data_IF_618778451509
#
_entry.id   IF_618778451509
#
_cell.length_a   1.000
_cell.length_b   1.000
_cell.length_c   1.000
_cell.angle_alpha   90.00
_cell.angle_beta   90.00
_cell.angle_gamma   90.00
#
_symmetry.space_group_name_H-M   'P 1'
#
loop_
_entity.id
_entity.type
_entity.pdbx_description
1 polymer ?
#
# COMPACT_ATOMS: atom_id res chain seq x y z
N UNK A 1 -20.64 13.81 25.15
CA UNK A 1 -20.66 13.68 23.54
C UNK A 1 -19.37 14.37 22.56
N UNK A 2 -18.80 13.32 22.51
CA UNK A 2 -17.74 13.14 21.53
C UNK A 2 -17.75 13.99 20.19
N UNK A 3 -17.47 15.61 20.13
CA UNK A 3 -17.10 16.21 18.96
C UNK A 3 -16.95 15.27 17.53
N UNK A 4 -17.66 15.14 16.65
CA UNK A 4 -17.16 14.64 15.62
C UNK A 4 -15.92 15.82 14.82
N UNK A 5 -15.66 16.84 15.24
CA UNK A 5 -14.72 17.78 14.61
C UNK A 5 -13.22 17.20 15.01
N UNK A 6 -13.40 15.97 16.24
CA UNK A 6 -12.03 15.55 16.21
C UNK A 6 -11.11 14.05 15.36
N UNK A 7 -12.03 13.84 14.20
CA UNK A 7 -11.71 12.77 13.64
C UNK A 7 -10.95 13.42 12.31
N UNK A 8 -9.71 12.94 12.93
CA UNK A 8 -8.53 12.63 11.62
C UNK A 8 -8.91 12.77 10.36
N UNK A 9 -8.77 13.49 9.74
CA UNK A 9 -9.81 13.54 8.33
C UNK A 9 -8.46 13.24 7.57
N UNK A 10 -8.33 11.98 7.35
CA UNK A 10 -6.90 11.50 6.56
C UNK A 10 -7.39 11.67 5.12
N UNK A 11 -6.70 12.47 4.44
CA UNK A 11 -6.90 12.68 3.12
C UNK A 11 -6.97 11.56 1.89
N UNK A 12 -7.85 11.15 1.30
CA UNK A 12 -8.01 10.16 0.37
C UNK A 12 -7.68 9.95 -0.87
N UNK A 13 -6.27 9.86 -1.48
CA UNK A 13 -6.06 10.21 -3.04
C UNK A 13 -6.13 8.98 -3.61
N UNK A 14 -6.40 8.88 -5.00
CA UNK A 14 -6.70 7.96 -6.04
C UNK A 14 -5.25 7.45 -6.36
N UNK A 15 -4.59 8.35 -5.99
CA UNK A 15 -3.13 7.95 -6.88
C UNK A 15 -2.13 6.88 -5.40
N UNK A 16 -2.90 6.85 -4.29
CA UNK A 16 -2.77 6.08 -2.92
C UNK A 16 -3.45 4.92 -3.01
N UNK A 17 -3.76 4.57 -4.36
CA UNK A 17 -4.60 3.50 -4.31
C UNK A 17 -4.37 2.38 -5.73
N UNK A 18 -3.95 1.14 -6.00
CA UNK A 18 -3.64 0.00 -6.45
C UNK A 18 -4.87 -1.05 -6.57
N UNK A 19 -5.09 -0.99 -7.88
CA UNK A 19 -5.75 -2.47 -7.66
C UNK A 19 -4.96 -4.07 -7.92
N UNK A 20 -5.77 -4.94 -7.32
CA UNK A 20 -5.37 -6.07 -7.46
C UNK A 20 -5.69 -7.23 -8.53
N UNK A 21 -5.02 -8.28 -8.57
CA UNK A 21 -5.38 -9.16 -9.65
C UNK A 21 -6.72 -9.91 -9.35
N UNK A 22 -6.60 -9.69 -8.05
CA UNK A 22 -8.38 -10.41 -7.35
C UNK A 22 -9.85 -8.94 -8.09
N UNK A 23 -9.00 -7.96 -8.47
CA UNK A 23 -9.66 -6.98 -8.78
C UNK A 23 -10.39 -5.67 -8.35
N UNK A 24 -9.54 -6.46 -6.69
CA UNK A 24 -10.53 -5.21 -5.32
C UNK A 24 -9.35 -4.12 -5.26
N UNK A 25 -10.00 -2.91 -4.60
CA UNK A 25 -9.05 -1.46 -4.91
C UNK A 25 -8.57 -1.34 -3.40
N UNK A 26 -7.33 -1.65 -3.46
CA UNK A 26 -6.28 -1.75 -2.12
C UNK A 26 -5.63 -0.05 -1.52
N UNK A 27 -5.96 0.56 -1.07
CA UNK A 27 -5.38 1.64 -0.10
C UNK A 27 -4.11 1.11 -0.04
N UNK A 28 -3.14 2.23 -0.41
CA UNK A 28 -1.42 1.42 -0.08
C UNK A 28 -0.80 2.07 1.10
N UNK A 29 -1.32 3.07 1.26
CA UNK A 29 -0.67 3.40 2.72
C UNK A 29 -1.51 2.49 4.15
N UNK A 30 -2.58 2.19 3.70
CA UNK A 30 -3.01 1.12 4.79
C UNK A 30 -2.40 -0.40 4.61
N UNK A 31 -2.12 -0.41 3.55
CA UNK A 31 -1.13 -1.71 3.56
C UNK A 31 0.02 -1.39 3.90
N UNK A 32 0.89 -0.88 3.08
CA UNK A 32 2.54 -0.33 4.00
C UNK A 32 2.37 -0.47 5.84
N UNK A 33 1.03 0.25 6.41
CA UNK A 33 0.79 0.07 7.70
C UNK A 33 0.45 -1.01 8.68
N UNK A 34 -0.06 -1.89 7.93
CA UNK A 34 -0.56 -3.21 8.22
C UNK A 34 0.85 -4.19 7.76
N UNK A 35 1.56 -3.96 7.02
CA UNK A 35 2.48 -4.48 6.39
C UNK A 35 3.80 -4.07 7.81
N UNK A 36 3.44 -2.90 8.10
CA UNK A 36 4.95 -2.66 9.58
C UNK A 36 4.33 -3.23 10.68
N UNK A 37 2.89 -3.44 10.58
CA UNK A 37 2.63 -3.92 12.11
C UNK A 37 2.69 -5.53 11.98
N UNK A 38 3.13 -6.32 10.70
CA UNK A 38 2.82 -7.43 10.72
C UNK A 38 1.93 -8.29 10.34
N UNK A 39 0.17 -7.57 10.32
CA UNK A 39 -0.63 -7.77 10.11
C UNK A 39 -1.39 -8.00 8.93
N UNK A 40 -0.48 -8.52 7.92
CA UNK A 40 -0.38 -8.73 6.68
C UNK A 40 0.13 -9.73 5.92
N UNK A 41 -0.72 -10.63 6.34
CA UNK A 41 -0.41 -12.31 6.40
C UNK A 41 0.25 -12.59 4.74
N UNK A 42 1.63 -13.10 4.77
CA UNK A 42 1.87 -13.26 3.34
C UNK A 42 1.72 -13.83 2.30
N UNK A 43 1.19 -14.06 1.23
CA UNK A 43 1.35 -14.41 -0.08
C UNK A 43 -0.66 -14.20 -0.13
N UNK A 44 -1.53 -13.54 1.18
CA UNK A 44 -2.52 -12.79 0.29
C UNK A 44 -2.44 -11.76 -0.47
N UNK A 45 -3.40 -11.69 -1.45
CA UNK A 45 -3.63 -10.87 -2.42
C UNK A 45 -3.23 -9.27 -2.38
N UNK A 46 -3.19 -8.37 -1.34
CA UNK A 46 -2.66 -7.50 -0.88
C UNK A 46 -1.58 -7.43 -0.47
N UNK A 47 -1.20 -9.07 0.30
CA UNK A 47 0.59 -8.59 0.72
C UNK A 47 1.68 -9.07 -0.75
N UNK A 48 0.93 -9.57 -1.77
CA UNK A 48 1.88 -9.53 -3.10
C UNK A 48 1.70 -8.46 -4.05
N UNK A 49 0.62 -7.33 -3.89
CA UNK A 49 0.08 -5.99 -4.88
C UNK A 49 1.14 -5.30 -3.89
N UNK A 50 1.52 -5.13 -2.38
CA UNK A 50 2.53 -4.52 -1.93
C UNK A 50 3.45 -5.14 -1.99
N UNK A 51 3.68 -5.71 -2.74
CA UNK A 51 5.11 -5.94 -2.94
C UNK A 51 5.91 -5.59 -4.40
N UNK A 52 4.59 -5.71 -5.20
CA UNK A 52 4.63 -5.35 -6.74
C UNK A 52 4.94 -3.88 -6.45
N UNK A 53 4.00 -3.76 -6.00
CA UNK A 53 4.44 -1.91 -5.63
C UNK A 53 5.65 -1.53 -5.37
N UNK A 54 6.23 -1.90 -4.49
CA UNK A 54 7.55 -1.58 -3.52
C UNK A 54 8.78 -1.74 -4.59
N UNK A 55 8.41 -3.31 -5.74
CA UNK A 55 9.69 -3.92 -6.66
C UNK A 55 9.55 -2.41 -7.71
N UNK A 56 8.08 -2.11 -8.38
CA UNK A 56 8.43 -1.22 -9.27
C UNK A 56 8.65 0.61 -8.93
N UNK A 57 8.46 0.86 -7.22
CA UNK A 57 8.88 2.24 -6.88
C UNK A 57 10.52 2.03 -6.53
N UNK A 58 10.94 1.24 -6.24
CA UNK A 58 12.63 1.18 -6.30
C UNK A 58 12.95 1.14 -7.78
N UNK A 59 13.98 2.14 -7.58
CA UNK A 59 14.57 2.87 -9.00
C UNK A 59 15.60 1.46 -9.07
N UNK A 60 14.64 1.12 -10.59
CA UNK A 60 15.41 0.36 -11.29
C UNK A 60 16.61 -0.50 -11.30
N UNK A 61 17.10 -0.91 -10.37
CA UNK A 61 18.36 -1.76 -9.95
C UNK A 61 19.58 -0.92 -11.19
N UNK A 62 19.91 -0.37 -11.29
CA UNK A 62 21.41 0.15 -12.10
C UNK A 62 22.06 -0.47 -12.64
N UNK A 63 21.91 -1.50 -13.28
CA UNK A 63 23.00 -2.45 -13.67
C UNK A 63 23.95 -1.63 -14.28
N UNK A 64 24.96 -1.20 -13.52
CA UNK A 64 26.36 -1.02 -14.05
C UNK A 64 26.29 -2.00 -15.22
N UNK A 65 26.80 -1.53 -16.05
CA UNK A 65 27.01 -2.38 -17.41
C UNK A 65 28.44 -1.94 -17.17
N UNK A 66 29.55 -2.47 -16.42
CA UNK A 66 31.21 -2.37 -16.62
C UNK A 66 31.79 -2.56 -17.73
#
# INVERSE_FOLDING_TARGET
MSDPASLNRTTFSLADTARGDDGELYHLPTLRRLHALGHLRPGSAAYVLLMQVLADAAPARARLIA
#
